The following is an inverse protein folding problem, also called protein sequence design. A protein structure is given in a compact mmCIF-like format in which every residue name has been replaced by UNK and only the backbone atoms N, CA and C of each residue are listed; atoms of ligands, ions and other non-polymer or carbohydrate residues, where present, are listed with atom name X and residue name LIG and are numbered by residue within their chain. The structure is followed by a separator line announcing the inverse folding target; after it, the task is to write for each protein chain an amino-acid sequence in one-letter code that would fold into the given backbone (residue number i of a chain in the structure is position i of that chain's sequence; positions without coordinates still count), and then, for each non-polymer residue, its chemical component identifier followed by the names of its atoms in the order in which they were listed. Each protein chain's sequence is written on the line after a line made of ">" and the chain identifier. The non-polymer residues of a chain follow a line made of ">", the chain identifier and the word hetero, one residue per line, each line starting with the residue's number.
data_IF_239543530171
#
_entry.id   IF_239543530171
#
_cell.length_a   1.000
_cell.length_b   1.000
_cell.length_c   1.000
_cell.angle_alpha   90.00
_cell.angle_beta   90.00
_cell.angle_gamma   90.00
#
_symmetry.space_group_name_H-M   'P 1'
#
loop_
_entity.id
_entity.type
_entity.pdbx_description
1 polymer ?
#
# COMPACT_ATOMS: atom_id res chain seq x y z
N UNK A 1 -20.27 62.58 41.12
CA UNK A 1 -19.14 61.74 41.00
C UNK A 1 -19.57 60.72 40.03
N UNK A 2 -18.99 60.48 38.62
CA UNK A 2 -19.28 59.91 37.74
C UNK A 2 -18.10 58.59 37.51
N UNK A 3 -18.47 57.14 38.00
CA UNK A 3 -17.73 56.20 37.84
C UNK A 3 -17.45 55.97 36.64
N UNK A 4 -16.08 55.70 36.64
CA UNK A 4 -15.36 55.23 35.08
C UNK A 4 -15.43 53.63 34.93
N UNK A 5 -16.35 53.40 34.28
CA UNK A 5 -15.72 51.59 33.60
C UNK A 5 -14.74 51.26 32.98
N UNK A 6 -13.63 51.06 33.32
CA UNK A 6 -12.81 49.87 32.65
C UNK A 6 -13.35 48.58 31.70
N UNK A 7 -12.72 48.66 30.63
CA UNK A 7 -13.06 48.08 29.69
C UNK A 7 -12.61 46.32 30.18
N UNK A 8 -12.70 44.87 30.16
CA UNK A 8 -11.62 44.28 30.52
C UNK A 8 -11.53 43.69 28.66
N UNK A 9 -10.59 43.80 27.91
CA UNK A 9 -10.03 43.16 27.18
C UNK A 9 -10.30 41.63 27.58
N UNK A 10 -10.86 40.69 27.09
CA UNK A 10 -10.49 39.36 27.40
C UNK A 10 -9.61 38.79 25.57
N UNK A 11 -8.40 38.72 25.79
CA UNK A 11 -7.50 38.37 24.64
C UNK A 11 -7.88 36.89 24.21
N UNK A 12 -8.46 36.59 23.52
CA UNK A 12 -8.54 34.80 22.91
C UNK A 12 -7.53 34.57 22.55
N UNK A 13 -6.16 33.80 23.37
CA UNK A 13 -5.34 33.21 22.92
C UNK A 13 -5.53 31.94 21.75
N UNK A 14 -5.18 32.64 20.24
CA UNK A 14 -5.15 31.50 19.53
C UNK A 14 -4.21 30.14 20.13
N UNK A 15 -4.55 29.08 20.47
CA UNK A 15 -3.97 28.00 20.60
C UNK A 15 -3.79 27.47 19.25
N UNK A 16 -2.88 27.80 18.61
CA UNK A 16 -2.14 27.43 17.43
C UNK A 16 -1.86 25.97 18.47
N UNK A 17 -2.27 24.57 18.38
CA UNK A 17 -2.22 23.35 17.98
C UNK A 17 -0.99 23.13 17.05
N UNK A 18 0.73 22.85 17.24
CA UNK A 18 1.47 22.76 16.50
C UNK A 18 0.91 21.28 16.05
N UNK A 19 0.88 21.60 14.37
CA UNK A 19 0.63 20.54 13.75
C UNK A 19 1.39 19.43 13.70
N UNK A 20 1.33 18.52 14.50
CA UNK A 20 2.51 17.39 13.91
C UNK A 20 2.28 17.37 12.36
N UNK A 21 3.43 16.88 12.28
CA UNK A 21 3.29 17.64 10.39
C UNK A 21 2.58 15.71 10.16
N UNK A 22 1.36 16.50 9.43
CA UNK A 22 0.83 15.69 9.41
C UNK A 22 1.21 14.90 7.69
N UNK A 23 0.74 13.02 7.99
CA UNK A 23 1.44 12.57 7.17
C UNK A 23 0.83 12.83 5.50
N UNK A 24 1.18 13.69 4.63
CA UNK A 24 0.76 14.06 3.82
C UNK A 24 0.31 13.11 2.32
N UNK A 25 -0.24 12.89 1.81
CA UNK A 25 0.09 12.11 0.45
C UNK A 25 0.89 12.78 -0.29
N UNK A 26 1.49 13.83 -0.64
CA UNK A 26 2.62 14.40 -1.26
C UNK A 26 3.80 13.61 -0.85
N UNK A 27 3.88 13.37 0.68
CA UNK A 27 5.31 13.02 1.23
C UNK A 27 5.01 11.33 1.27
N UNK A 28 3.70 10.52 1.35
CA UNK A 28 3.55 9.27 1.08
C UNK A 28 3.88 9.39 -0.35
N UNK A 29 4.24 10.03 -1.32
CA UNK A 29 4.40 9.61 -2.97
C UNK A 29 5.24 9.98 -3.37
N UNK A 30 6.10 10.81 -2.83
CA UNK A 30 7.87 11.17 -2.98
C UNK A 30 8.60 9.82 -2.29
N UNK A 31 7.53 8.87 -0.87
CA UNK A 31 8.71 8.16 -0.56
C UNK A 31 8.61 6.80 -1.38
N UNK A 32 7.29 6.59 -1.90
CA UNK A 32 7.03 5.60 -2.94
C UNK A 32 8.12 6.33 -4.06
N UNK A 33 8.08 6.78 -4.57
CA UNK A 33 8.79 7.84 -5.52
C UNK A 33 10.02 7.26 -5.70
N UNK A 34 11.05 7.09 -4.32
CA UNK A 34 12.22 6.75 -4.18
C UNK A 34 12.43 5.50 -4.02
N UNK A 35 10.97 4.48 -3.17
CA UNK A 35 11.16 3.23 -3.25
C UNK A 35 11.47 2.80 -4.60
N UNK A 36 10.58 2.88 -5.75
CA UNK A 36 10.52 2.53 -6.83
C UNK A 36 12.17 2.79 -7.82
N UNK A 37 13.11 4.23 -7.49
CA UNK A 37 14.10 4.43 -7.90
C UNK A 37 14.84 3.34 -7.02
N UNK A 38 15.44 3.67 -6.24
CA UNK A 38 15.97 2.47 -5.25
C UNK A 38 16.05 1.12 -6.28
N UNK A 39 14.51 0.49 -5.94
CA UNK A 39 14.24 -0.64 -6.31
C UNK A 39 14.93 -1.06 -7.80
N UNK A 40 14.51 0.07 -8.87
CA UNK A 40 15.02 -0.05 -10.02
C UNK A 40 16.08 -0.31 -10.36
N UNK A 41 17.14 0.80 -9.67
CA UNK A 41 18.51 0.70 -9.73
C UNK A 41 19.02 -0.21 -9.08
N UNK A 42 18.62 -0.92 -7.84
CA UNK A 42 19.42 -1.33 -6.52
C UNK A 42 20.08 -1.08 -5.60
N UNK A 43 19.58 -0.04 -5.52
CA UNK A 43 20.50 1.25 -4.60
C UNK A 43 19.88 1.69 -3.37
N UNK A 44 19.67 0.57 -2.43
CA UNK A 44 18.94 0.66 -1.14
C UNK A 44 19.53 1.77 -0.25
N UNK A 45 20.41 2.38 -0.22
CA UNK A 45 21.06 3.72 0.25
C UNK A 45 20.62 4.32 -0.22
N UNK A 46 19.77 5.10 -1.14
CA UNK A 46 19.33 6.51 -1.48
C UNK A 46 18.32 6.67 -1.07
N UNK A 47 17.67 5.54 -0.42
CA UNK A 47 16.15 5.61 0.69
C UNK A 47 16.51 6.86 1.86
N UNK A 48 15.74 7.72 1.68
CA UNK A 48 15.63 8.38 3.00
C UNK A 48 15.13 7.71 4.75
N UNK A 49 16.13 7.14 4.90
CA UNK A 49 15.81 6.16 6.32
C UNK A 49 16.01 6.47 7.52
N UNK A 50 15.33 6.57 8.28
CA UNK A 50 15.22 6.69 10.00
C UNK A 50 16.80 5.73 10.40
N UNK A 51 17.10 6.43 11.33
CA UNK A 51 18.09 5.24 12.50
C UNK A 51 17.48 4.17 13.13
N UNK A 52 18.03 2.91 12.99
CA UNK A 52 17.28 1.98 13.50
C UNK A 52 16.11 1.31 12.69
N UNK A 53 16.17 1.68 11.13
CA UNK A 53 15.33 0.98 10.71
C UNK A 53 15.18 -0.57 10.22
N UNK A 54 13.75 -0.33 10.65
CA UNK A 54 13.63 -3.01 10.32
C UNK A 54 13.13 -2.72 8.76
N UNK A 55 14.16 -3.59 8.13
CA UNK A 55 13.68 -4.29 7.22
C UNK A 55 13.62 -5.63 7.01
N UNK A 56 12.39 -6.01 6.08
CA UNK A 56 12.00 -7.25 6.21
C UNK A 56 11.67 -7.73 4.86
N UNK A 57 11.97 -8.93 4.42
CA UNK A 57 11.48 -9.82 3.59
C UNK A 57 10.88 -11.08 3.87
N UNK A 58 9.71 -11.27 3.36
CA UNK A 58 9.12 -12.72 3.54
C UNK A 58 9.21 -12.95 5.18
N UNK A 59 8.33 -11.67 5.80
CA UNK A 59 8.22 -11.42 7.33
C UNK A 59 9.43 -11.98 7.86
N UNK A 60 10.85 -12.03 7.37
CA UNK A 60 12.05 -11.86 8.07
C UNK A 60 13.03 -10.79 8.29
N UNK A 61 13.65 -10.66 8.97
CA UNK A 61 14.63 -9.58 8.99
C UNK A 61 15.68 -9.37 7.56
N UNK A 62 16.03 -8.63 7.09
CA UNK A 62 16.50 -8.24 5.80
C UNK A 62 17.37 -7.64 5.81
N UNK A 63 18.75 -7.50 4.95
CA UNK A 63 19.74 -6.29 4.22
C UNK A 63 19.99 -5.75 3.63
N UNK A 64 19.80 -4.57 3.17
CA UNK A 64 20.13 -3.86 2.45
C UNK A 64 21.09 -3.97 1.11
N UNK A 65 22.43 -4.84 1.76
CA UNK A 65 23.35 -5.33 0.26
C UNK A 65 22.94 -6.55 -0.21
N UNK A 66 21.61 -7.38 0.62
CA UNK A 66 21.87 -9.05 0.04
C UNK A 66 20.29 -9.06 -0.56
N UNK A 67 19.41 -7.97 -0.02
CA UNK A 67 17.82 -8.17 -0.34
C UNK A 67 17.60 -7.72 -1.77
N UNK A 68 16.23 -7.87 -1.77
CA UNK A 68 15.46 -7.54 -3.18
C UNK A 68 15.85 -6.10 -3.47
N UNK A 69 15.91 -5.19 -2.54
CA UNK A 69 16.25 -3.47 -2.84
C UNK A 69 17.54 -3.62 -3.82
N UNK A 70 18.73 -4.08 -3.17
CA UNK A 70 19.61 -4.45 -3.77
C UNK A 70 20.32 -4.97 -4.78
N UNK A 71 18.90 -5.30 -5.47
CA UNK A 71 18.88 -5.98 -6.64
C UNK A 71 18.43 -5.03 -8.19
N UNK A 72 18.75 -4.66 -8.92
CA UNK A 72 18.16 -4.17 -9.95
C UNK A 72 17.27 -4.93 -10.74
N UNK A 73 15.99 -3.97 -10.34
CA UNK A 73 14.56 -4.39 -11.22
C UNK A 73 14.00 -3.84 -12.04
N UNK A 74 13.86 -4.65 -12.99
CA UNK A 74 13.15 -2.99 -14.21
C UNK A 74 11.79 -3.26 -14.12
N UNK A 75 11.58 -2.10 -13.55
CA UNK A 75 9.86 -2.06 -13.30
C UNK A 75 9.00 -1.98 -14.57
N UNK A 76 7.88 -2.73 -14.95
CA UNK A 76 7.06 -2.70 -15.55
C UNK A 76 5.94 -2.32 -15.27
N UNK A 77 5.34 -2.18 -14.42
CA UNK A 77 4.19 -1.49 -13.85
C UNK A 77 4.48 -1.59 -12.09
N UNK A 78 3.62 -0.21 -11.94
CA UNK A 78 3.56 -0.06 -10.32
C UNK A 78 2.06 0.51 -10.25
N UNK A 79 1.74 -0.22 -8.75
CA UNK A 79 0.48 0.85 -8.34
C UNK A 79 0.86 0.61 -6.76
N UNK A 80 0.32 1.89 -6.28
CA UNK A 80 0.47 2.70 -4.73
C UNK A 80 -0.77 2.53 -4.40
N UNK A 81 -0.98 2.60 -2.84
CA UNK A 81 -1.64 3.11 -2.05
C UNK A 81 -1.04 3.66 -1.05
N UNK A 82 -1.84 4.77 -0.65
CA UNK A 82 -1.29 5.80 0.34
C UNK A 82 -2.01 6.10 1.50
N UNK A 83 -1.99 5.83 2.38
CA UNK A 83 -2.46 5.96 3.81
C UNK A 83 -1.84 7.46 4.88
N UNK A 84 -2.82 8.18 4.68
CA UNK A 84 -2.31 9.48 5.69
C UNK A 84 -2.42 9.19 6.87
N UNK A 85 -3.51 8.07 7.60
CA UNK A 85 -3.52 8.52 8.99
C UNK A 85 -2.93 7.14 9.66
N UNK A 86 -2.43 6.14 9.02
CA UNK A 86 -1.31 5.22 9.54
C UNK A 86 0.36 5.88 8.86
N UNK A 87 0.46 6.99 8.11
CA UNK A 87 1.33 7.24 7.66
C UNK A 87 2.08 5.93 6.48
N UNK A 88 1.35 5.45 5.96
CA UNK A 88 2.21 4.28 5.35
C UNK A 88 1.86 4.40 3.90
N UNK A 89 2.51 3.17 3.41
CA UNK A 89 2.37 3.05 1.61
C UNK A 89 2.15 1.92 1.64
N UNK A 90 1.95 1.26 0.58
CA UNK A 90 1.39 -0.10 -0.18
C UNK A 90 1.75 0.21 -1.94
N UNK A 91 2.90 -0.89 -2.16
CA UNK A 91 3.54 -0.76 -3.75
C UNK A 91 3.37 -2.05 -3.87
N UNK A 92 2.91 -2.49 -4.71
CA UNK A 92 2.90 -3.60 -6.19
C UNK A 92 3.70 -3.15 -7.04
N UNK A 93 4.92 -4.18 -7.45
CA UNK A 93 5.78 -4.18 -8.10
C UNK A 93 6.16 -5.21 -9.31
N UNK A 94 5.57 -4.56 -10.38
CA UNK A 94 5.43 -6.02 -11.61
C UNK A 94 6.39 -5.82 -12.38
N UNK A 95 7.47 -7.04 -12.42
CA UNK A 95 9.12 -7.24 -13.14
C UNK A 95 8.58 -8.14 -14.08
N UNK A 96 7.61 -8.05 -15.08
CA UNK A 96 7.78 -9.68 -16.20
C UNK A 96 9.21 -9.51 -16.39
N UNK A 97 9.21 -8.34 -17.64
CA UNK A 97 10.63 -8.22 -18.36
C UNK A 97 12.12 -8.54 -18.12
N UNK A 98 11.87 -8.41 -16.69
CA UNK A 98 13.04 -9.48 -15.72
C UNK A 98 13.57 -10.90 -16.60
N UNK A 99 13.81 -11.34 -18.03
CA UNK A 99 14.05 -12.13 -18.52
C UNK A 99 14.23 -13.61 -17.72
N UNK A 100 15.59 -12.98 -17.01
CA UNK A 100 16.21 -14.27 -16.03
C UNK A 100 15.04 -14.67 -14.69
N UNK A 101 14.85 -13.95 -14.01
CA UNK A 101 14.33 -13.64 -13.08
C UNK A 101 13.16 -12.77 -12.63
N UNK A 102 12.07 -12.87 -13.37
CA UNK A 102 10.40 -12.30 -13.06
C UNK A 102 10.49 -11.90 -11.85
N UNK A 103 9.61 -10.87 -11.70
CA UNK A 103 8.81 -10.77 -10.01
C UNK A 103 7.82 -10.19 -9.74
N UNK A 104 6.96 -10.73 -8.75
CA UNK A 104 5.86 -9.61 -8.00
C UNK A 104 6.27 -9.37 -6.96
N UNK A 105 6.43 -7.97 -6.57
CA UNK A 105 7.01 -7.70 -5.38
C UNK A 105 5.68 -6.88 -4.80
N UNK A 106 5.05 -7.00 -3.19
CA UNK A 106 4.49 -6.37 -2.51
C UNK A 106 5.31 -5.59 -1.59
N UNK A 107 5.79 -4.16 -1.44
CA UNK A 107 6.01 -3.41 -0.93
C UNK A 107 5.15 -2.63 0.15
N UNK A 108 5.72 -2.26 1.73
CA UNK A 108 4.83 -1.57 2.39
C UNK A 108 6.06 -0.60 3.12
N UNK A 109 5.43 0.38 3.66
CA UNK A 109 6.72 1.55 3.96
C UNK A 109 5.92 2.10 5.18
N UNK A 110 6.69 2.05 6.35
CA UNK A 110 5.53 3.45 7.26
C UNK A 110 7.03 4.55 7.74
N UNK A 111 6.63 5.96 7.53
CA UNK A 111 6.86 7.37 7.94
C UNK A 111 7.01 7.43 8.61
N UNK A 112 7.56 7.92 9.42
CA UNK A 112 7.75 8.96 10.36
C UNK A 112 6.89 9.94 10.03
N UNK A 113 5.62 10.35 11.13
CA UNK A 113 5.44 11.79 10.58
C UNK A 113 6.01 12.86 10.87
N UNK A 114 6.89 12.89 11.57
CA UNK A 114 7.59 14.35 12.47
C UNK A 114 9.00 14.41 11.42
N UNK A 115 9.39 13.58 11.37
CA UNK A 115 10.72 13.39 10.24
C UNK A 115 10.83 13.47 8.51
N UNK A 116 9.71 12.45 8.21
CA UNK A 116 9.71 12.24 7.04
C UNK A 116 10.39 10.97 6.69
N UNK A 117 10.86 10.01 7.72
CA UNK A 117 12.04 9.08 7.09
C UNK A 117 11.29 7.97 7.15
N UNK A 118 12.17 6.89 6.70
CA UNK A 118 11.55 5.63 6.55
C UNK A 118 11.74 4.24 7.50
N UNK A 119 10.80 4.18 8.41
CA UNK A 119 11.06 3.82 9.93
C UNK A 119 11.09 2.26 9.76
N UNK A 120 10.13 1.76 8.37
CA UNK A 120 10.08 0.33 8.63
C UNK A 120 9.66 0.44 6.88
N UNK A 121 10.21 -1.26 5.97
CA UNK A 121 9.88 -1.64 4.59
C UNK A 121 9.75 -3.17 5.35
N UNK A 122 8.99 -3.29 4.52
CA UNK A 122 8.67 -5.11 4.74
C UNK A 122 7.97 -5.36 3.07
N UNK A 123 8.98 -6.12 2.69
CA UNK A 123 8.53 -6.41 1.15
C UNK A 123 8.34 -8.08 1.17
N UNK A 124 7.25 -8.32 0.25
CA UNK A 124 6.44 -9.78 0.00
C UNK A 124 7.08 -10.16 -1.83
N UNK A 125 7.98 -10.91 -1.95
CA UNK A 125 9.26 -11.06 -3.03
C UNK A 125 7.97 -12.68 -3.69
N UNK A 126 7.68 -12.19 -4.86
CA UNK A 126 6.84 -13.62 -5.57
C UNK A 126 7.53 -13.42 -6.59
N UNK A 127 8.02 -14.91 -6.52
CA UNK A 127 9.12 -15.34 -8.04
C UNK A 127 8.66 -16.81 -8.17
N UNK A 128 9.52 -17.09 -9.14
CA UNK A 128 9.82 -18.72 -9.96
C UNK A 128 9.55 -19.92 -8.92
N UNK A 129 8.21 -20.30 -8.79
CA UNK A 129 8.17 -21.55 -7.61
C UNK A 129 7.17 -21.47 -6.87
N UNK A 130 6.53 -20.12 -6.19
CA UNK A 130 5.33 -19.51 -5.77
C UNK A 130 4.44 -20.27 -6.33
N UNK A 131 3.14 -19.92 -5.61
CA UNK A 131 1.81 -20.46 -5.81
C UNK A 131 1.28 -19.76 -7.00
N UNK A 132 0.70 -20.26 -8.33
CA UNK A 132 0.13 -19.40 -9.36
C UNK A 132 1.12 -18.58 -10.12
N UNK A 133 2.49 -18.36 -9.39
CA UNK A 133 3.18 -17.14 -10.23
C UNK A 133 3.33 -17.46 -11.37
N UNK A 134 3.07 -15.85 -12.28
CA UNK A 134 3.07 -15.88 -13.55
C UNK A 134 3.38 -14.23 -13.68
N UNK A 135 4.27 -13.83 -13.49
CA UNK A 135 4.39 -12.33 -13.80
C UNK A 135 4.16 -11.74 -15.07
N UNK A 136 4.18 -12.03 -16.11
CA UNK A 136 3.21 -11.66 -17.65
C UNK A 136 2.00 -11.58 -17.42
N UNK A 137 1.32 -12.56 -17.09
CA UNK A 137 0.22 -13.16 -16.99
C UNK A 137 -0.31 -11.59 -15.86
N UNK A 138 -0.12 -11.42 -14.48
CA UNK A 138 -0.09 -10.35 -13.81
C UNK A 138 -0.31 -8.77 -14.21
N UNK A 139 1.49 -8.91 -15.08
CA UNK A 139 0.97 -7.38 -15.98
C UNK A 139 0.35 -7.19 -16.84
N UNK A 140 -0.28 -8.02 -17.68
CA UNK A 140 -1.54 -7.90 -18.76
C UNK A 140 -2.27 -8.03 -17.67
N UNK A 141 -2.92 -8.65 -17.14
CA UNK A 141 -4.07 -7.85 -16.07
C UNK A 141 -4.31 -6.45 -15.43
N UNK A 142 -2.83 -6.37 -14.48
CA UNK A 142 -2.38 -5.60 -13.67
C UNK A 142 -2.98 -4.09 -14.20
N UNK A 143 -2.24 -3.70 -16.03
CA UNK A 143 -1.93 -2.70 -16.59
C UNK A 143 -3.87 -2.15 -17.29
N UNK A 144 -4.58 -3.26 -17.64
CA UNK A 144 -5.71 -3.23 -18.05
C UNK A 144 -6.54 -2.34 -16.79
N UNK A 145 -6.50 -2.32 -15.50
CA UNK A 145 -7.64 -1.88 -14.21
C UNK A 145 -7.51 -0.90 -14.16
N UNK A 146 -8.20 -0.21 -14.06
CA UNK A 146 -8.67 1.58 -13.95
C UNK A 146 -8.93 1.62 -12.00
N UNK A 147 -7.98 1.92 -11.79
CA UNK A 147 -8.11 2.39 -10.34
C UNK A 147 -7.72 3.58 -10.11
N UNK A 148 -8.88 4.60 -10.70
CA UNK A 148 -9.10 6.41 -10.40
C UNK A 148 -9.74 6.63 -9.21
N UNK A 149 -8.94 7.71 -8.75
CA UNK A 149 -9.55 8.19 -7.25
C UNK A 149 -11.19 8.25 -7.09
N UNK A 150 -11.88 7.75 -6.06
CA UNK A 150 -13.69 7.44 -5.72
C UNK A 150 -13.65 8.94 -5.39
N UNK A 151 -15.24 9.73 -6.43
CA UNK A 151 -15.51 10.30 -5.92
C UNK A 151 -15.45 11.02 -4.91
N UNK A 152 -15.60 11.79 -4.14
CA UNK A 152 -15.58 12.30 -2.45
C UNK A 152 -17.01 11.35 -1.96
N UNK A 153 -18.07 12.13 -2.50
CA UNK A 153 -19.65 11.55 -1.90
C UNK A 153 -19.82 10.29 -1.89
N UNK A 154 -18.30 9.64 -2.88
CA UNK A 154 -19.08 7.66 -3.28
C UNK A 154 -17.97 7.28 -2.15
N UNK A 155 -17.01 7.99 -1.46
CA UNK A 155 -16.04 6.94 -0.58
C UNK A 155 -16.54 6.39 0.64
N UNK A 156 -16.36 5.27 0.96
CA UNK A 156 -16.71 4.42 1.97
C UNK A 156 -16.02 5.26 3.25
N UNK A 157 -16.21 5.19 4.49
CA UNK A 157 -15.12 5.34 5.46
C UNK A 157 -14.35 4.31 5.72
N UNK A 158 -13.52 4.89 6.31
CA UNK A 158 -12.03 4.04 6.76
C UNK A 158 -12.71 2.56 7.27
N UNK A 159 -13.58 3.03 8.56
CA UNK A 159 -14.46 1.29 9.01
C UNK A 159 -14.84 0.68 8.27
N UNK A 160 -15.38 1.05 7.54
CA UNK A 160 -16.46 0.24 6.43
C UNK A 160 -15.08 -0.30 5.19
N UNK A 161 -14.24 0.35 5.05
CA UNK A 161 -12.91 -0.68 4.05
C UNK A 161 -12.60 -1.66 4.71
N UNK A 162 -11.87 -1.21 5.88
CA UNK A 162 -11.45 -2.22 7.42
C UNK A 162 -11.97 -3.37 7.25
N UNK A 163 -13.66 -3.07 7.64
CA UNK A 163 -14.06 -4.33 7.75
C UNK A 163 -14.66 -5.55 6.64
N UNK A 164 -14.58 -4.74 5.49
CA UNK A 164 -14.36 -5.60 4.48
C UNK A 164 -13.38 -6.43 3.95
N UNK A 165 -12.26 -5.78 4.07
CA UNK A 165 -10.84 -6.18 4.25
C UNK A 165 -10.45 -7.07 5.39
N UNK A 166 -11.40 -7.28 6.51
CA UNK A 166 -10.69 -8.06 7.38
C UNK A 166 -12.12 -9.53 7.39
N UNK A 167 -12.92 -9.11 6.92
CA UNK A 167 -13.93 -10.10 5.98
C UNK A 167 -13.60 -10.92 5.01
N UNK A 168 -12.44 -10.22 4.13
CA UNK A 168 -11.75 -11.09 2.80
C UNK A 168 -10.83 -11.74 3.96
N UNK A 169 -9.78 -11.47 4.46
CA UNK A 169 -9.05 -12.28 5.35
C UNK A 169 -9.55 -13.65 6.26
N UNK A 170 -10.44 -13.10 6.80
CA UNK A 170 -11.58 -13.89 7.43
C UNK A 170 -12.10 -15.33 6.91
N UNK A 171 -12.38 -14.75 5.73
CA UNK A 171 -12.96 -15.83 4.69
C UNK A 171 -12.09 -16.97 4.70
N UNK A 172 -10.99 -17.05 4.63
CA UNK A 172 -9.88 -18.26 4.31
C UNK A 172 -10.02 -19.15 5.27
N UNK A 173 -10.47 -18.87 7.06
CA UNK A 173 -10.49 -19.50 7.73
C UNK A 173 -11.84 -19.93 8.16
N UNK A 174 -13.00 -19.27 7.99
CA UNK A 174 -14.00 -19.21 8.34
C UNK A 174 -15.09 -18.87 6.75
N UNK A 175 -15.68 -19.99 5.98
CA UNK A 175 -16.06 -19.64 5.20
C UNK A 175 -17.89 -19.84 5.19
N UNK A 176 -17.92 -19.35 5.97
CA UNK A 176 -19.39 -18.80 6.61
C UNK A 176 -19.25 -17.63 6.42
N UNK A 177 -18.00 -16.71 6.53
CA UNK A 177 -18.25 -15.07 6.58
C UNK A 177 -18.68 -14.79 4.98
N UNK A 178 -19.65 -13.61 5.53
CA UNK A 178 -20.07 -12.92 4.02
C UNK A 178 -18.98 -11.59 3.77
N UNK A 179 -18.69 -11.59 2.60
CA UNK A 179 -17.48 -10.50 2.20
C UNK A 179 -18.47 -9.52 1.12
N UNK A 180 -18.30 -8.22 1.25
CA UNK A 180 -19.02 -7.54 0.63
C UNK A 180 -18.54 -7.39 -0.89
N UNK A 181 -18.24 -7.90 -1.60
CA UNK A 181 -18.11 -8.23 -2.67
C UNK A 181 -18.81 -7.33 -3.62
N UNK A 182 -17.94 -6.51 -4.29
CA UNK A 182 -18.54 -5.65 -5.75
C UNK A 182 -19.24 -6.50 -6.55
N UNK A 183 -20.12 -6.74 -7.70
CA UNK A 183 -20.63 -6.97 -8.70
C UNK A 183 -21.03 -6.07 -9.82
N UNK A 184 -20.23 -6.13 -11.52
CA UNK A 184 -19.32 -7.02 -11.43
C UNK A 184 -18.36 -7.10 -10.46
N UNK A 185 -17.36 -7.94 -10.80
CA UNK A 185 -15.80 -7.94 -9.86
C UNK A 185 -15.14 -9.27 -10.46
N UNK A 186 -13.46 -8.86 -10.49
CA UNK A 186 -12.59 -10.12 -10.76
C UNK A 186 -11.63 -9.83 -9.77
N UNK A 187 -11.03 -11.24 -9.59
CA UNK A 187 -9.71 -10.99 -8.67
C UNK A 187 -8.36 -11.63 -9.67
N UNK A 188 -7.37 -10.77 -9.28
CA UNK A 188 -6.16 -11.07 -9.91
C UNK A 188 -5.07 -12.32 -9.50
N UNK A 189 -4.68 -13.16 -9.52
CA UNK A 189 -4.25 -14.06 -8.69
C UNK A 189 -3.69 -14.63 -9.48
N UNK A 190 -1.84 -14.74 -8.74
CA UNK A 190 -0.57 -15.50 -9.51
C UNK A 190 -0.72 -14.92 -11.15
N UNK A 191 -1.31 -13.85 -11.60
CA UNK A 191 -1.31 -13.52 -13.06
C UNK A 191 -2.69 -14.31 -13.51
N UNK A 192 -4.06 -15.10 -13.18
CA UNK A 192 -4.80 -15.67 -13.26
C UNK A 192 -6.13 -14.68 -13.04
N UNK A 193 -6.88 -14.51 -13.85
CA UNK A 193 -7.95 -13.30 -13.78
C UNK A 193 -9.41 -14.07 -13.78
N UNK A 194 -10.39 -13.46 -12.56
CA UNK A 194 -11.79 -14.41 -11.94
C UNK A 194 -12.84 -14.14 -12.82
N UNK A 195 -12.33 -12.97 -13.68
CA UNK A 195 -13.22 -12.10 -14.72
C UNK A 195 -13.25 -11.94 -15.96
N UNK A 196 -14.13 -12.31 -16.89
CA UNK A 196 -14.06 -11.59 -18.41
C UNK A 196 -14.29 -10.46 -19.00
N UNK A 197 -14.65 -9.99 -17.84
CA UNK A 197 -15.42 -8.52 -18.27
C UNK A 197 -16.37 -8.55 -18.58
N UNK A 198 -17.47 -9.03 -18.26
CA UNK A 198 -19.05 -10.09 -18.27
C UNK A 198 -19.94 -9.50 -17.08
N UNK A 199 -21.07 -9.03 -16.87
CA UNK A 199 -21.99 -8.70 -16.49
C UNK A 199 -21.85 -9.35 -15.02
N UNK A 200 -21.46 -10.94 -15.48
CA UNK A 200 -22.23 -12.02 -14.33
C UNK A 200 -20.60 -12.22 -13.74
N UNK A 201 -19.69 -11.52 -14.27
CA UNK A 201 -18.22 -11.92 -13.18
C UNK A 201 -18.51 -12.23 -11.36
N UNK A 202 -17.47 -12.79 -11.20
CA UNK A 202 -17.35 -12.57 -9.41
C UNK A 202 -16.38 -13.01 -9.15
N UNK A 203 -16.03 -12.39 -8.21
CA UNK A 203 -15.01 -12.74 -7.14
C UNK A 203 -14.96 -13.54 -6.03
N UNK A 204 -16.30 -14.14 -5.65
CA UNK A 204 -16.59 -15.58 -4.47
C UNK A 204 -16.22 -16.89 -4.95
N UNK A 205 -15.62 -16.93 -6.57
CA UNK A 205 -15.27 -17.92 -6.92
C UNK A 205 -13.85 -18.44 -7.07
N UNK A 206 -13.35 -19.79 -6.30
CA UNK A 206 -12.33 -20.45 -6.13
C UNK A 206 -11.35 -20.01 -5.26
N UNK A 207 -12.26 -19.68 -4.26
CA UNK A 207 -11.44 -19.34 -2.92
C UNK A 207 -10.38 -20.69 -2.28
N UNK A 208 -9.45 -20.67 -2.19
CA UNK A 208 -9.08 -21.60 -1.73
C UNK A 208 -9.53 -21.54 0.15
N UNK A 209 -8.95 -22.98 1.12
CA UNK A 209 -9.47 -23.19 2.26
C UNK A 209 -8.25 -23.39 3.10
N UNK A 210 -8.07 -22.85 4.28
CA UNK A 210 -7.11 -23.05 5.19
C UNK A 210 -5.51 -22.46 4.85
N UNK A 211 -5.33 -21.24 4.50
CA UNK A 211 -4.36 -20.42 4.10
C UNK A 211 -3.27 -19.90 5.04
N UNK A 212 -4.30 -19.65 6.32
CA UNK A 212 -3.77 -18.94 7.65
C UNK A 212 -3.53 -19.52 8.49
#
# INVERSE_FOLDING_TARGET
>A
MPTTMLPTIIVLGLFACPGAAQCTRALLTAATDSLLAAQTDGAPDTLGTAAGLTYLEQFKPADFTTGILSIAVHVDFNRSLHDTMQCATYTEIIAARNTTHPYVIGAQMHIGADDGQIANISTLVTDAGDWLFNATGTLYWASREKWEPIPEDRRDSRAVIQAAADAYADLFDDKTVVVPWGSPCARLEGGSYTGSGAASDRCDVGIPDGIF
#
